data_IF_843582176896
#
_entry.id   IF_843582176896
#
_cell.length_a   1.000
_cell.length_b   1.000
_cell.length_c   1.000
_cell.angle_alpha   90.00
_cell.angle_beta   90.00
_cell.angle_gamma   90.00
#
_symmetry.space_group_name_H-M   'P 1'
#
loop_
_entity.id
_entity.type
_entity.pdbx_description
1 polymer ?
#
# COMPACT_ATOMS: atom_id res chain seq x y z
N UNK A 1 -34.85 -17.35 -11.53
CA UNK A 1 -34.11 -16.82 -12.48
C UNK A 1 -32.90 -16.90 -11.45
N UNK A 2 -32.17 -17.65 -11.66
CA UNK A 2 -30.70 -17.68 -10.53
C UNK A 2 -29.35 -16.55 -11.45
N UNK A 3 -29.46 -14.97 -11.03
CA UNK A 3 -28.36 -14.44 -11.30
C UNK A 3 -27.26 -14.83 -10.14
N UNK A 4 -26.65 -15.43 -11.89
CA UNK A 4 -25.36 -15.97 -11.34
C UNK A 4 -24.24 -14.78 -11.12
N UNK A 5 -24.16 -14.38 -9.41
CA UNK A 5 -23.25 -13.35 -9.14
C UNK A 5 -21.67 -13.90 -9.49
N UNK A 6 -21.15 -14.01 -10.98
CA UNK A 6 -19.51 -13.67 -10.65
C UNK A 6 -18.82 -12.53 -10.05
N UNK A 7 -18.03 -12.88 -9.24
CA UNK A 7 -17.22 -12.11 -8.53
C UNK A 7 -16.81 -11.54 -9.00
N UNK A 8 -16.59 -10.08 -9.27
CA UNK A 8 -16.22 -8.60 -10.24
C UNK A 8 -14.55 -9.33 -10.17
N UNK A 9 -14.46 -8.75 -11.30
CA UNK A 9 -12.85 -8.98 -11.83
C UNK A 9 -11.88 -8.30 -11.24
N UNK A 10 -11.14 -8.08 -10.48
CA UNK A 10 -10.19 -7.59 -9.47
C UNK A 10 -9.00 -7.02 -10.80
N UNK A 11 -9.21 -5.57 -11.15
CA UNK A 11 -7.93 -5.67 -12.05
C UNK A 11 -6.78 -4.53 -10.81
N UNK A 12 -5.43 -4.92 -11.24
CA UNK A 12 -4.43 -3.58 -10.39
C UNK A 12 -4.07 -2.81 -10.64
N UNK A 13 -3.26 -2.14 -11.09
CA UNK A 13 -2.71 -1.07 -11.33
C UNK A 13 -1.80 -0.28 -10.30
N UNK A 14 0.40 0.16 -11.21
CA UNK A 14 0.46 0.57 -9.85
C UNK A 14 -0.01 2.21 -10.17
N UNK A 15 0.25 3.17 -8.88
CA UNK A 15 0.22 4.26 -9.19
C UNK A 15 1.07 5.11 -10.10
N UNK A 16 0.40 6.02 -10.91
CA UNK A 16 1.20 6.50 -11.13
C UNK A 16 0.50 7.88 -11.67
N UNK A 17 0.74 9.10 -11.94
CA UNK A 17 0.14 10.81 -12.23
C UNK A 17 -1.30 10.82 -12.95
N UNK A 18 -1.25 10.00 -14.34
CA UNK A 18 -2.50 9.87 -14.55
C UNK A 18 -3.86 9.10 -13.87
N UNK A 19 -3.48 8.21 -12.64
CA UNK A 19 -4.42 7.32 -11.74
C UNK A 19 -4.20 8.05 -10.40
N UNK A 20 -3.71 8.72 -10.16
CA UNK A 20 -3.35 9.40 -8.63
C UNK A 20 -4.98 9.98 -8.34
N UNK A 21 -5.73 10.87 -8.95
CA UNK A 21 -7.30 11.09 -8.76
C UNK A 21 -8.30 9.84 -8.28
N UNK A 22 -7.34 8.79 -8.55
CA UNK A 22 -8.61 7.24 -8.14
C UNK A 22 -7.84 6.89 -6.11
N UNK A 23 -6.66 7.28 -6.32
CA UNK A 23 -6.03 6.78 -5.15
C UNK A 23 -6.71 8.02 -4.17
N UNK A 24 -6.39 9.00 -4.57
CA UNK A 24 -7.31 10.77 -3.81
C UNK A 24 -9.05 9.97 -2.96
N UNK A 25 -9.57 9.94 -4.34
CA UNK A 25 -10.65 9.33 -3.65
C UNK A 25 -11.33 8.21 -3.25
N UNK A 26 -10.62 7.17 -2.96
CA UNK A 26 -10.49 6.14 -2.58
C UNK A 26 -9.95 6.07 -0.96
N UNK A 27 -9.14 7.23 -0.90
CA UNK A 27 -8.54 7.50 0.41
C UNK A 27 -9.08 8.65 1.15
N UNK A 28 -10.25 9.28 0.40
CA UNK A 28 -11.03 10.01 1.10
C UNK A 28 -12.43 8.96 1.15
N UNK A 29 -12.81 7.91 0.96
CA UNK A 29 -14.05 7.11 1.34
C UNK A 29 -13.77 6.44 2.56
N UNK A 30 -12.28 6.52 2.85
CA UNK A 30 -12.04 4.90 3.48
C UNK A 30 -10.75 6.09 4.59
N UNK A 31 -11.17 6.93 5.10
CA UNK A 31 -10.83 7.96 6.12
C UNK A 31 -9.46 7.94 7.14
N UNK A 32 -9.47 5.69 7.49
CA UNK A 32 -8.23 6.09 8.13
C UNK A 32 -6.85 5.41 7.34
N UNK A 33 -7.76 5.05 6.05
CA UNK A 33 -6.11 4.48 5.35
C UNK A 33 -5.18 5.89 4.77
N UNK A 34 -5.49 7.36 4.89
CA UNK A 34 -5.01 8.64 4.67
C UNK A 34 -3.83 8.68 5.02
N UNK A 35 -3.49 8.14 6.61
CA UNK A 35 -2.70 8.25 7.40
C UNK A 35 -1.21 6.95 7.46
N UNK A 36 -1.94 5.42 7.27
CA UNK A 36 -1.00 4.54 7.24
C UNK A 36 0.13 4.15 6.65
N UNK A 37 -0.25 4.99 5.26
CA UNK A 37 1.02 5.05 4.40
C UNK A 37 1.87 5.53 4.25
N UNK A 38 1.83 6.63 5.40
CA UNK A 38 2.78 7.47 5.09
C UNK A 38 3.90 7.41 6.73
N UNK A 39 3.14 6.81 7.39
CA UNK A 39 3.69 6.65 8.73
C UNK A 39 5.25 5.50 8.49
N UNK A 40 5.34 4.88 7.82
CA UNK A 40 6.28 4.10 7.73
C UNK A 40 7.62 4.92 6.61
N UNK A 41 7.14 6.33 5.64
CA UNK A 41 7.77 7.18 4.96
C UNK A 41 8.12 7.98 5.92
N UNK A 42 7.69 8.52 6.57
CA UNK A 42 8.03 9.88 7.69
C UNK A 42 8.53 9.14 8.85
N UNK A 43 9.31 10.35 9.83
CA UNK A 43 10.04 10.22 10.95
C UNK A 43 8.70 10.18 12.22
N UNK A 44 9.25 9.45 13.22
CA UNK A 44 7.94 9.87 14.14
C UNK A 44 7.64 10.91 14.54
N UNK A 45 8.77 11.88 14.61
CA UNK A 45 8.36 13.84 14.63
C UNK A 45 7.81 13.92 13.61
N UNK A 46 8.34 13.69 11.93
CA UNK A 46 7.75 14.61 11.35
C UNK A 46 6.31 14.21 11.04
N UNK A 47 5.90 12.65 11.59
CA UNK A 47 4.78 12.20 11.62
C UNK A 47 3.56 13.04 12.31
N UNK A 48 4.39 13.16 13.68
CA UNK A 48 3.36 13.34 14.63
C UNK A 48 3.44 15.24 14.31
N UNK A 49 4.09 16.08 13.97
CA UNK A 49 4.04 17.45 13.88
C UNK A 49 3.10 17.54 11.89
N UNK A 50 2.84 16.18 11.69
CA UNK A 50 2.20 16.45 10.08
C UNK A 50 0.39 16.11 10.61
N UNK A 51 0.01 16.95 9.95
CA UNK A 51 -1.55 17.15 9.12
C UNK A 51 -2.00 16.05 8.22
N UNK A 52 -3.11 16.01 8.11
CA UNK A 52 -3.51 14.79 7.08
C UNK A 52 -3.48 15.36 5.95
N UNK A 53 -3.72 16.84 5.55
CA UNK A 53 -3.52 17.14 4.14
C UNK A 53 -2.24 17.01 3.90
N UNK A 54 -1.34 17.54 4.63
CA UNK A 54 0.10 17.38 3.93
C UNK A 54 1.03 16.13 4.33
N UNK A 55 0.08 15.03 4.68
CA UNK A 55 0.63 13.76 4.49
C UNK A 55 0.13 13.13 3.35
N UNK A 56 -1.56 13.43 2.59
CA UNK A 56 -1.37 13.58 1.38
C UNK A 56 -1.03 14.12 0.07
N UNK A 57 -0.67 15.36 0.38
CA UNK A 57 -0.19 16.04 -0.72
C UNK A 57 1.73 15.53 -0.41
N UNK A 58 1.95 15.00 0.23
CA UNK A 58 3.63 14.17 0.39
C UNK A 58 3.53 13.25 -0.24
N UNK A 59 2.29 12.51 -0.17
CA UNK A 59 2.22 10.93 -1.14
C UNK A 59 1.99 11.24 -2.52
N UNK A 60 1.29 12.48 -2.92
CA UNK A 60 1.28 12.82 -4.35
C UNK A 60 1.87 13.78 -4.43
N UNK A 61 3.06 14.35 -4.14
CA UNK A 61 4.41 14.51 -4.56
C UNK A 61 5.59 13.12 -4.97
N UNK A 62 5.38 12.25 -4.01
CA UNK A 62 6.35 11.20 -4.64
C UNK A 62 5.67 10.67 -6.09
N UNK A 63 4.75 10.75 -6.21
CA UNK A 63 3.88 9.87 -7.34
C UNK A 63 4.03 10.89 -8.40
N UNK A 64 3.98 12.44 -8.33
CA UNK A 64 4.41 13.44 -9.77
C UNK A 64 5.86 13.53 -9.90
N UNK A 65 6.91 13.06 -8.41
CA UNK A 65 8.07 12.83 -9.29
C UNK A 65 8.50 11.46 -10.28
N UNK A 66 7.59 10.40 -10.21
CA UNK A 66 7.74 9.45 -10.79
C UNK A 66 8.20 8.26 -9.92
N UNK A 67 7.99 8.75 -8.63
CA UNK A 67 8.63 7.36 -7.14
C UNK A 67 7.23 6.33 -7.01
N UNK A 68 8.20 5.16 -6.63
CA UNK A 68 6.97 4.14 -6.55
C UNK A 68 6.51 4.35 -5.09
N UNK A 69 5.12 4.15 -4.93
CA UNK A 69 4.32 4.21 -4.11
C UNK A 69 3.69 2.78 -3.29
N UNK A 70 3.05 2.41 -4.73
CA UNK A 70 2.34 1.70 -4.54
C UNK A 70 0.98 1.16 -5.48
N UNK A 71 0.25 0.10 -5.29
CA UNK A 71 -0.38 -0.66 -6.49
C UNK A 71 -1.71 -0.40 -5.92
N UNK A 72 -2.87 -0.23 -6.40
CA UNK A 72 -4.44 -0.04 -6.54
C UNK A 72 -5.23 -1.30 -7.06
N UNK A 73 -5.81 -1.47 -6.27
CA UNK A 73 -6.79 -2.31 -7.30
C UNK A 73 -8.19 -2.24 -7.62
N UNK A 74 -8.67 -2.32 -8.55
CA UNK A 74 -10.15 -2.21 -9.20
C UNK A 74 -11.05 -3.50 -9.23
N UNK A 75 -12.72 -2.77 -8.84
CA UNK A 75 -13.20 -3.90 -9.01
C UNK A 75 -14.36 -2.83 -9.84
N UNK A 76 -14.89 -3.12 -10.96
CA UNK A 76 -15.77 -2.55 -12.37
C UNK A 76 -15.15 -0.92 -12.16
N UNK A 77 -13.88 -0.89 -12.49
CA UNK A 77 -13.42 0.78 -11.87
C UNK A 77 -13.12 1.59 -11.40
N UNK A 78 -13.93 0.87 -9.95
CA UNK A 78 -14.06 1.20 -8.83
C UNK A 78 -12.76 0.84 -8.04
N UNK A 79 -11.90 1.77 -7.12
CA UNK A 79 -10.54 1.30 -6.37
C UNK A 79 -11.19 0.59 -5.46
N UNK A 80 -10.53 -0.78 -4.96
CA UNK A 80 -10.93 -1.22 -3.82
C UNK A 80 -10.38 -1.71 -2.95
N UNK A 81 -9.04 -1.77 -3.06
CA UNK A 81 -7.67 -2.10 -2.58
C UNK A 81 -6.45 -1.32 -2.91
N UNK A 82 -5.68 -1.20 -2.06
CA UNK A 82 -4.33 -0.22 -1.53
C UNK A 82 -3.05 -1.52 -1.53
N UNK A 83 -2.51 -1.90 -2.02
CA UNK A 83 -0.70 -2.35 -1.33
C UNK A 83 0.50 -1.04 -1.66
N UNK A 84 1.03 -0.67 -0.06
CA UNK A 84 1.87 -0.23 -0.62
C UNK A 84 3.40 -0.61 -0.51
N UNK A 85 4.07 -0.32 -1.75
CA UNK A 85 5.16 -1.20 -1.88
C UNK A 85 6.10 -0.03 -3.00
N UNK A 86 7.42 -0.22 -2.38
CA UNK A 86 8.64 0.65 -2.92
C UNK A 86 9.43 0.19 -2.31
N UNK A 87 11.10 0.56 -3.33
CA UNK A 87 12.18 0.17 -2.31
C UNK A 87 12.04 1.16 -1.16
N UNK A 88 12.69 0.15 -0.20
CA UNK A 88 13.02 -0.07 1.24
C UNK A 88 13.34 1.21 2.24
N UNK A 89 14.71 1.83 1.43
CA UNK A 89 15.11 3.19 1.54
C UNK A 89 14.54 4.47 1.22
N UNK A 90 12.79 3.89 0.73
CA UNK A 90 11.88 5.57 0.92
C UNK A 90 11.00 5.26 1.53
N UNK A 91 11.22 3.89 2.98
CA UNK A 91 10.63 3.97 4.07
C UNK A 91 11.84 4.18 5.68
N UNK A 92 11.71 6.05 5.72
CA UNK A 92 12.65 6.11 6.20
C UNK A 92 12.59 5.61 7.92
N UNK A 93 11.18 5.64 8.22
CA UNK A 93 10.85 4.61 9.83
C UNK A 93 11.33 3.35 9.56
N UNK A 94 10.76 2.83 8.67
CA UNK A 94 11.39 1.12 8.45
C UNK A 94 12.40 1.10 8.71
N UNK A 95 13.77 1.85 8.17
CA UNK A 95 14.90 1.65 8.12
C UNK A 95 15.58 1.84 9.76
N UNK A 96 15.02 2.73 9.79
CA UNK A 96 15.29 3.00 11.80
C UNK A 96 14.28 1.92 12.59
N UNK A 97 13.66 1.20 12.09
CA UNK A 97 12.96 0.25 13.06
C UNK A 97 13.74 -0.89 13.39
N UNK A 98 14.52 -0.54 14.87
CA UNK A 98 15.37 -2.00 14.98
C UNK A 98 14.82 -3.31 15.32
N UNK A 99 13.12 -3.78 15.16
CA UNK A 99 12.86 -4.68 15.36
C UNK A 99 12.54 -5.56 13.84
N UNK A 100 12.84 -4.66 12.95
CA UNK A 100 13.20 -5.78 11.49
C UNK A 100 14.01 -4.55 10.40
N UNK A 101 15.59 -5.13 11.14
CA UNK A 101 16.88 -5.08 10.94
C UNK A 101 17.44 -5.34 8.93
N UNK A 102 17.58 -4.88 8.47
CA UNK A 102 17.95 -5.38 7.20
C UNK A 102 18.41 -6.93 7.60
N UNK A 103 18.38 -7.69 6.71
CA UNK A 103 19.08 -9.03 6.81
C UNK A 103 20.37 -8.87 6.10
N UNK A 104 20.97 -8.08 4.97
CA UNK A 104 22.14 -8.18 4.33
C UNK A 104 22.41 -6.91 3.56
N UNK A 105 22.80 -6.24 2.88
CA UNK A 105 23.32 -4.94 2.02
C UNK A 105 22.29 -4.75 0.65
N UNK A 106 21.84 -6.46 0.36
CA UNK A 106 20.95 -6.34 -0.76
C UNK A 106 19.76 -4.91 -0.92
N UNK A 107 19.80 -5.02 -2.07
CA UNK A 107 18.78 -4.04 -2.39
C UNK A 107 17.27 -4.78 -2.30
N UNK A 108 16.48 -4.12 -1.18
CA UNK A 108 14.98 -5.18 -1.38
C UNK A 108 14.27 -3.67 -1.73
N UNK A 109 12.46 -4.54 -2.06
CA UNK A 109 11.36 -3.79 -2.11
C UNK A 109 10.98 -4.25 -0.74
N UNK A 110 9.90 -3.21 -0.11
CA UNK A 110 9.08 -3.74 0.92
C UNK A 110 8.09 -3.04 0.53
N UNK A 111 6.74 -4.17 1.30
CA UNK A 111 5.62 -4.18 1.11
C UNK A 111 4.85 -3.61 2.60
N UNK A 112 4.98 -2.34 2.58
CA UNK A 112 4.69 -1.60 3.75
C UNK A 112 3.19 -1.96 4.80
N UNK A 113 2.45 -2.23 3.64
CA UNK A 113 0.68 -1.62 4.34
C UNK A 113 -0.37 -2.45 2.95
N UNK A 114 -1.49 -3.07 3.55
CA UNK A 114 -2.51 -3.26 2.22
C UNK A 114 -3.57 -2.85 3.06
N UNK A 115 -4.70 -1.93 2.72
CA UNK A 115 -5.77 -1.86 2.80
C UNK A 115 -6.70 -1.93 1.68
N UNK A 116 -8.20 -3.24 2.14
CA UNK A 116 -9.13 -3.47 1.37
C UNK A 116 -10.64 -3.17 1.80
N UNK A 117 -11.53 -2.36 1.01
CA UNK A 117 -12.83 -2.13 1.47
C UNK A 117 -13.36 -3.48 1.97
N UNK A 118 -14.06 -2.95 2.85
CA UNK A 118 -14.46 -4.23 3.92
C UNK A 118 -15.70 -5.06 3.03
N UNK A 119 -16.13 -4.08 2.18
CA UNK A 119 -17.09 -5.29 0.83
C UNK A 119 -16.60 -5.74 0.20
N UNK A 120 -15.20 -5.92 -0.07
CA UNK A 120 -14.52 -6.79 -0.78
C UNK A 120 -13.63 -7.47 0.26
N UNK A 121 -13.52 -7.60 1.10
CA UNK A 121 -12.81 -8.51 2.06
C UNK A 121 -12.93 -10.01 1.88
N UNK A 122 -12.04 -10.90 1.93
CA UNK A 122 -13.11 -12.91 1.85
C UNK A 122 -12.84 -12.55 0.41
N UNK A 123 -12.56 -12.00 -0.22
CA UNK A 123 -12.37 -12.38 -2.02
C UNK A 123 -11.15 -12.32 -2.65
N UNK A 124 -9.95 -12.88 -1.77
CA UNK A 124 -8.80 -13.03 -2.62
C UNK A 124 -8.15 -11.46 -3.12
N UNK A 125 -8.94 -10.38 -2.85
CA UNK A 125 -8.30 -8.86 -3.37
C UNK A 125 -6.76 -8.93 -2.64
N UNK A 126 -6.45 -9.09 -1.60
CA UNK A 126 -5.07 -8.80 -0.49
C UNK A 126 -4.25 -9.66 -1.86
N UNK A 127 -4.09 -10.72 -2.21
CA UNK A 127 -3.84 -11.86 -2.63
C UNK A 127 -3.48 -11.29 -4.24
N UNK A 128 -4.26 -11.02 -4.88
CA UNK A 128 -4.54 -10.11 -6.12
C UNK A 128 -3.86 -9.10 -6.27
N UNK A 129 -3.78 -8.22 -5.61
CA UNK A 129 -2.97 -6.94 -4.74
C UNK A 129 -1.54 -7.21 -4.48
N UNK A 130 -0.88 -8.53 -3.87
CA UNK A 130 0.42 -8.92 -3.53
C UNK A 130 0.82 -9.10 -4.62
N UNK A 131 -0.06 -10.43 -5.34
CA UNK A 131 1.24 -11.00 -6.71
C UNK A 131 1.12 -9.44 -7.66
N UNK A 132 -0.05 -8.31 -8.19
CA UNK A 132 0.09 -7.58 -8.75
C UNK A 132 1.37 -6.56 -8.51
N UNK A 133 1.83 -6.37 -6.89
CA UNK A 133 2.46 -5.23 -6.49
C UNK A 133 3.97 -6.24 -6.43
N UNK A 134 4.41 -7.47 -6.20
CA UNK A 134 5.48 -8.30 -6.86
C UNK A 134 6.08 -8.28 -8.07
N UNK A 135 4.88 -8.01 -9.16
CA UNK A 135 4.80 -7.82 -10.35
C UNK A 135 5.40 -6.64 -11.29
N UNK A 136 4.76 -5.85 -10.19
CA UNK A 136 5.16 -4.09 -10.01
C UNK A 136 6.60 -4.15 -10.31
N UNK A 137 6.49 -4.39 -8.39
CA UNK A 137 8.33 -4.62 -8.63
C UNK A 137 9.58 -4.88 -9.34
N UNK A 138 9.42 -6.33 -9.70
CA UNK A 138 9.98 -7.08 -10.47
C UNK A 138 10.48 -6.04 -11.93
N UNK A 139 9.01 -5.89 -12.85
CA UNK A 139 8.84 -4.60 -13.77
C UNK A 139 9.98 -3.23 -13.30
N UNK A 140 10.24 -3.04 -12.37
CA UNK A 140 11.29 -1.98 -11.54
C UNK A 140 12.69 -2.24 -11.34
N UNK A 141 12.67 -3.82 -11.93
CA UNK A 141 13.71 -4.31 -11.44
C UNK A 141 14.61 -4.90 -10.13
N UNK A 142 13.75 -4.93 -9.01
CA UNK A 142 13.28 -5.65 -8.15
C UNK A 142 13.83 -7.07 -7.89
N UNK A 143 14.89 -7.88 -7.35
CA UNK A 143 15.12 -9.17 -7.56
C UNK A 143 14.86 -9.68 -5.67
N UNK A 144 14.57 -9.26 -4.67
CA UNK A 144 14.28 -9.48 -3.57
C UNK A 144 13.23 -8.68 -3.05
N UNK A 145 12.20 -8.86 -2.92
CA UNK A 145 10.44 -8.34 -1.83
C UNK A 145 10.70 -9.40 -0.55
N UNK A 146 10.34 -7.89 -0.06
CA UNK A 146 10.03 -8.66 1.72
C UNK A 146 9.04 -7.52 2.36
N UNK A 147 8.35 -8.66 3.67
CA UNK A 147 6.83 -8.26 3.86
C UNK A 147 7.08 -8.31 5.26
N UNK A 148 6.33 -7.64 6.61
CA UNK A 148 6.49 -8.23 7.35
C UNK A 148 5.23 -8.74 7.96
N UNK A 149 4.55 -9.84 7.85
CA UNK A 149 3.37 -11.10 8.56
C UNK A 149 3.18 -10.97 10.00
N UNK A 150 2.50 -10.21 10.32
CA UNK A 150 2.38 -10.72 11.97
C UNK A 150 1.49 -11.46 12.55
N UNK A 151 2.03 -12.54 13.47
CA UNK A 151 1.34 -13.96 13.93
C UNK A 151 -0.12 -13.35 14.72
N UNK A 152 -0.99 -13.41 14.20
CA UNK A 152 -2.21 -12.95 14.82
C UNK A 152 -1.85 -13.66 16.22
N UNK A 153 -1.88 -12.27 17.46
CA UNK A 153 -2.16 -12.90 18.70
C UNK A 153 -3.71 -12.59 19.26
N UNK A 154 -4.15 -13.27 20.46
CA UNK A 154 -5.32 -13.49 20.77
C UNK A 154 -5.96 -11.64 21.18
N UNK A 155 -5.16 -10.97 21.00
CA UNK A 155 -6.08 -9.50 20.53
C UNK A 155 -5.38 -9.36 18.72
N UNK A 156 -6.57 -9.34 18.55
CA UNK A 156 -6.13 -8.84 16.90
C UNK A 156 -5.73 -7.47 17.17
N UNK A 157 -4.10 -6.75 17.40
CA UNK A 157 -3.58 -5.34 16.97
C UNK A 157 -4.42 -4.90 15.87
N UNK A 158 -5.96 -4.28 15.82
CA UNK A 158 -6.66 -3.76 14.82
C UNK A 158 -5.71 -2.11 14.39
N UNK A 159 -4.37 -2.15 14.26
CA UNK A 159 -3.79 -1.03 13.63
C UNK A 159 -4.03 -1.12 12.06
N UNK A 160 -5.46 -0.46 11.80
CA UNK A 160 -6.24 -0.86 10.46
C UNK A 160 -7.29 0.42 10.30
#
# INVERSE_FOLDING_TARGET
VTTSSSLPKIDCRPITPANLADLDRFSSEHGKFRYSCMRWRMTSGQFKCSTKESRVAALADLVRQDRPVGVLAYADFQPVGWCSIAPRETYGALERFRALPRIDGEPVWSVACFFVDRRFRRQNVTLTLLRAAVDYAHSQGARVIEGYPVQPGPRLCTYM
#
